data_IF_965131062764
#
_entry.id   IF_965131062764
#
_cell.length_a   1.000
_cell.length_b   1.000
_cell.length_c   1.000
_cell.angle_alpha   90.00
_cell.angle_beta   90.00
_cell.angle_gamma   90.00
#
_symmetry.space_group_name_H-M   'P 1'
#
loop_
_entity.id
_entity.type
_entity.pdbx_description
1 polymer ?
#
# COMPACT_ATOMS: atom_id res chain seq x y z
N UNK A 1 4.57 -5.51 -18.65
CA UNK A 1 4.94 -4.68 -17.50
C UNK A 1 3.83 -3.59 -17.21
N UNK A 2 2.70 -3.75 -16.64
CA UNK A 2 1.62 -3.03 -16.41
C UNK A 2 2.57 -1.50 -16.04
N UNK A 3 1.40 -0.22 -16.51
CA UNK A 3 1.32 0.60 -15.76
C UNK A 3 0.66 1.39 -14.66
N UNK A 4 1.47 2.08 -13.40
CA UNK A 4 0.78 2.33 -12.69
C UNK A 4 0.81 3.82 -12.53
N UNK A 5 -0.37 4.41 -12.21
CA UNK A 5 -0.77 5.92 -11.67
C UNK A 5 -1.12 6.01 -10.04
N UNK A 6 -0.31 6.90 -9.41
CA UNK A 6 -0.65 6.86 -8.66
C UNK A 6 -1.24 8.90 -8.26
N UNK A 7 -1.99 9.02 -7.67
CA UNK A 7 -2.51 10.31 -7.39
C UNK A 7 -2.89 10.47 -5.85
N UNK A 8 -2.68 12.10 -5.76
CA UNK A 8 -2.88 12.50 -4.17
C UNK A 8 -3.03 13.79 -4.30
N UNK A 9 -3.51 14.13 -3.04
CA UNK A 9 -4.24 15.44 -2.85
C UNK A 9 -3.13 16.33 -1.80
N UNK A 10 -2.02 15.58 -1.27
CA UNK A 10 -0.98 16.55 -0.65
C UNK A 10 -0.24 15.64 -0.57
N UNK A 11 -0.38 15.08 1.33
CA UNK A 11 0.38 14.85 1.94
C UNK A 11 0.80 13.05 1.52
N UNK A 12 0.19 12.35 1.28
CA UNK A 12 0.36 10.72 0.63
C UNK A 12 1.06 10.33 -0.53
N UNK A 13 1.27 9.43 -0.46
CA UNK A 13 1.70 8.94 -2.21
C UNK A 13 3.12 8.91 -2.21
N UNK A 14 3.88 9.96 -1.94
CA UNK A 14 5.19 10.28 -2.48
C UNK A 14 6.57 9.12 -2.21
N UNK A 15 6.10 8.50 -0.76
CA UNK A 15 7.28 7.03 -0.79
C UNK A 15 6.48 5.76 -1.61
N UNK A 16 5.30 6.14 -1.88
CA UNK A 16 4.86 4.67 -2.56
C UNK A 16 5.37 4.42 -4.03
N UNK A 17 4.78 5.86 -4.45
CA UNK A 17 5.84 6.15 -6.19
C UNK A 17 7.33 6.12 -5.91
N UNK A 18 8.28 6.23 -5.11
CA UNK A 18 9.58 6.15 -5.08
C UNK A 18 9.93 4.83 -5.01
N UNK A 19 8.98 4.06 -4.51
CA UNK A 19 9.31 2.75 -4.32
C UNK A 19 8.72 1.78 -5.73
N UNK A 20 7.32 1.69 -5.70
CA UNK A 20 6.54 1.32 -6.72
C UNK A 20 7.48 1.22 -8.44
N UNK A 21 8.23 2.45 -8.77
CA UNK A 21 8.95 3.59 -9.91
C UNK A 21 9.86 2.25 -9.95
N UNK A 22 10.50 1.56 -8.79
CA UNK A 22 11.45 0.85 -9.30
C UNK A 22 11.52 -0.43 -10.06
N UNK A 23 10.14 -1.17 -9.75
CA UNK A 23 9.41 -2.09 -10.43
C UNK A 23 8.63 -1.90 -11.76
N UNK A 24 7.78 -0.65 -11.69
CA UNK A 24 6.69 -0.88 -12.90
C UNK A 24 7.16 0.86 -13.16
N UNK A 25 6.41 0.72 -14.33
CA UNK A 25 6.27 2.04 -15.19
C UNK A 25 5.12 2.80 -14.07
N UNK A 26 5.07 4.31 -13.79
CA UNK A 26 4.89 4.38 -12.38
C UNK A 26 4.69 6.07 -13.00
N UNK A 27 3.44 7.04 -13.07
CA UNK A 27 2.98 8.06 -13.27
C UNK A 27 2.73 8.95 -11.55
N UNK A 28 3.18 9.83 -11.21
CA UNK A 28 2.98 10.93 -10.06
C UNK A 28 1.83 11.84 -10.05
N UNK A 29 0.70 12.33 -9.99
CA UNK A 29 -0.49 13.16 -10.07
C UNK A 29 -0.82 13.43 -8.97
N UNK A 30 -0.46 14.78 -8.88
CA UNK A 30 -0.56 15.71 -7.63
C UNK A 30 -1.85 16.12 -8.10
N UNK A 31 -3.25 16.56 -7.03
CA UNK A 31 -4.60 17.02 -7.58
C UNK A 31 -4.45 18.16 -6.37
N UNK A 32 -4.85 19.16 -6.69
CA UNK A 32 -5.76 20.40 -5.55
C UNK A 32 -6.91 20.11 -5.22
N UNK A 33 -6.50 19.57 -3.80
CA UNK A 33 -8.23 19.35 -3.03
C UNK A 33 -8.97 20.48 -2.98
N UNK A 34 -10.06 19.79 -3.22
CA UNK A 34 -11.19 21.18 -3.33
C UNK A 34 -11.69 22.17 -2.04
N UNK A 35 -11.34 23.32 -2.29
CA UNK A 35 -11.38 24.30 -1.11
C UNK A 35 -12.75 24.55 -0.72
N UNK A 36 -13.38 24.46 0.48
CA UNK A 36 -14.72 24.52 0.51
C UNK A 36 -15.26 23.48 1.19
N UNK A 37 -16.67 24.05 1.94
CA UNK A 37 -17.49 22.54 2.37
C UNK A 37 -19.18 22.25 1.64
N UNK A 38 -19.01 23.04 0.46
CA UNK A 38 -19.77 23.00 -0.58
C UNK A 38 -19.12 23.46 -1.59
N UNK A 39 -19.22 22.47 -2.45
CA UNK A 39 -18.72 22.58 -4.13
C UNK A 39 -19.86 22.25 -4.17
N UNK A 40 -19.93 22.79 -5.91
CA UNK A 40 -21.21 22.18 -6.67
C UNK A 40 -20.62 21.24 -7.53
N UNK A 41 -19.76 21.20 -8.09
CA UNK A 41 -19.08 20.57 -8.89
C UNK A 41 -17.68 19.85 -8.67
N UNK A 42 -16.89 18.73 -8.01
CA UNK A 42 -15.44 18.38 -8.31
C UNK A 42 -15.39 18.09 -9.53
N UNK A 43 -14.05 18.80 -9.97
CA UNK A 43 -13.51 18.72 -11.37
C UNK A 43 -12.20 17.90 -11.53
N UNK A 44 -12.18 17.12 -12.30
CA UNK A 44 -10.70 16.52 -12.31
C UNK A 44 -9.77 17.25 -13.58
N UNK A 45 -8.94 17.66 -13.51
CA UNK A 45 -8.38 18.33 -14.35
C UNK A 45 -8.03 17.16 -15.92
N UNK A 46 -8.80 17.93 -16.69
CA UNK A 46 -8.50 16.66 -18.17
C UNK A 46 -7.30 16.48 -18.07
N UNK A 47 -6.17 17.13 -18.53
CA UNK A 47 -4.70 15.93 -18.66
C UNK A 47 -4.42 15.41 -17.28
N UNK A 48 -5.11 15.25 -16.13
CA UNK A 48 -4.65 14.35 -15.35
C UNK A 48 -5.66 13.11 -15.61
N UNK A 49 -7.08 13.47 -16.35
CA UNK A 49 -7.96 12.18 -16.53
C UNK A 49 -7.08 11.65 -17.52
N UNK A 50 -6.71 12.20 -18.85
CA UNK A 50 -5.96 11.76 -19.52
C UNK A 50 -4.77 10.48 -19.40
N UNK A 51 -3.85 11.19 -18.52
CA UNK A 51 -2.60 10.48 -17.51
C UNK A 51 -3.10 9.20 -17.20
N UNK A 52 -4.46 9.23 -16.35
CA UNK A 52 -5.27 8.41 -15.54
C UNK A 52 -6.05 6.80 -16.29
N UNK A 53 -6.22 7.49 -17.48
CA UNK A 53 -7.05 6.60 -18.30
C UNK A 53 -5.74 5.42 -18.85
N UNK A 54 -4.30 6.20 -19.15
CA UNK A 54 -3.47 5.53 -19.32
C UNK A 54 -2.58 4.01 -18.55
N UNK A 55 -3.21 4.08 -17.55
CA UNK A 55 -2.50 3.17 -16.34
C UNK A 55 -3.52 2.27 -16.30
N UNK A 56 -3.11 1.04 -16.02
CA UNK A 56 -3.59 -0.44 -16.14
C UNK A 56 -4.18 -0.17 -14.58
N UNK A 57 -3.32 0.48 -13.67
CA UNK A 57 -3.52 0.49 -12.00
C UNK A 57 -3.90 1.47 -11.67
N UNK A 58 -4.53 2.29 -10.93
CA UNK A 58 -4.69 3.32 -10.05
C UNK A 58 -4.58 3.42 -8.81
N UNK A 59 -3.56 3.89 -8.07
CA UNK A 59 -3.30 3.99 -6.49
C UNK A 59 -3.71 5.10 -6.02
N UNK A 60 -4.66 5.80 -5.54
CA UNK A 60 -4.91 6.58 -4.78
C UNK A 60 -4.95 6.87 -3.28
N UNK A 61 -4.69 7.82 -2.99
CA UNK A 61 -3.98 8.51 -1.60
C UNK A 61 -4.47 9.87 -1.27
N UNK A 62 -5.70 10.23 -2.13
CA UNK A 62 -6.34 11.23 -2.17
C UNK A 62 -7.49 11.15 -0.93
N UNK A 63 -7.39 12.51 0.21
CA UNK A 63 -7.88 12.31 1.27
C UNK A 63 -9.73 13.01 1.14
N UNK A 64 -9.88 13.62 0.56
CA UNK A 64 -11.02 14.89 0.21
C UNK A 64 -11.98 13.42 -0.27
N UNK A 65 -12.84 12.49 0.64
CA UNK A 65 -13.60 11.63 -0.31
C UNK A 65 -14.87 12.07 -1.26
N UNK A 66 -14.73 13.11 -1.62
CA UNK A 66 -15.75 13.42 -2.96
C UNK A 66 -14.76 13.21 -4.60
N UNK A 67 -13.53 14.11 -3.61
CA UNK A 67 -12.66 13.95 -5.46
C UNK A 67 -12.17 12.18 -5.56
N UNK A 68 -12.21 11.38 -4.33
CA UNK A 68 -11.62 10.07 -4.65
C UNK A 68 -13.09 9.40 -5.25
N UNK A 69 -14.04 9.91 -4.89
CA UNK A 69 -15.46 8.73 -5.44
C UNK A 69 -15.49 9.83 -7.01
N UNK A 70 -15.06 10.88 -7.15
CA UNK A 70 -14.97 11.57 -8.83
C UNK A 70 -14.06 10.79 -9.61
N UNK A 71 -13.21 10.43 -8.54
CA UNK A 71 -11.80 9.71 -9.52
C UNK A 71 -12.34 8.04 -10.14
N UNK A 72 -13.14 7.65 -9.05
CA UNK A 72 -13.54 6.20 -9.14
C UNK A 72 -14.98 6.02 -10.23
N UNK A 73 -15.76 7.27 -10.34
CA UNK A 73 -16.90 7.29 -10.87
C UNK A 73 -15.93 7.78 -12.49
N UNK A 74 -15.47 8.01 -12.64
CA UNK A 74 -14.31 8.81 -13.64
C UNK A 74 -13.87 7.29 -14.62
N UNK A 75 -13.20 6.69 -13.72
CA UNK A 75 -12.29 5.89 -13.97
C UNK A 75 -12.07 4.36 -14.05
N UNK A 76 -13.48 4.02 -13.58
CA UNK A 76 -13.44 2.27 -12.75
C UNK A 76 -13.71 1.70 -14.33
N UNK A 77 -14.66 2.10 -14.90
CA UNK A 77 -14.38 1.76 -16.40
C UNK A 77 -13.81 1.79 -17.65
N UNK A 78 -12.65 2.38 -17.00
CA UNK A 78 -11.67 2.37 -18.19
C UNK A 78 -9.92 2.19 -17.83
N UNK A 79 -10.18 1.69 -16.77
CA UNK A 79 -9.02 0.88 -16.11
C UNK A 79 -9.18 -0.76 -15.18
N UNK A 80 -8.35 -1.01 -15.36
CA UNK A 80 -8.05 -2.85 -15.13
C UNK A 80 -8.63 -2.51 -13.17
N UNK A 81 -7.80 -1.62 -12.48
CA UNK A 81 -8.15 -1.71 -11.31
C UNK A 81 -8.02 -0.34 -10.60
N UNK A 82 -8.44 -0.23 -9.34
CA UNK A 82 -7.97 0.67 -8.75
C UNK A 82 -8.40 0.41 -6.98
N UNK A 83 -7.00 1.31 -6.70
CA UNK A 83 -6.43 0.70 -4.98
C UNK A 83 -6.78 2.13 -4.17
N UNK A 84 -7.60 1.70 -3.46
CA UNK A 84 -7.78 3.16 -2.39
C UNK A 84 -7.02 2.98 -1.27
N UNK A 85 -5.96 3.60 -0.98
CA UNK A 85 -5.17 4.05 0.28
C UNK A 85 -5.77 4.75 1.53
N UNK A 86 -6.28 5.85 0.54
CA UNK A 86 -7.05 6.95 2.16
C UNK A 86 -8.06 7.09 1.60
N UNK A 87 -9.11 6.43 2.91
CA UNK A 87 -10.90 5.95 2.79
C UNK A 87 -11.44 6.27 4.34
N UNK A 88 -12.02 6.84 4.80
CA UNK A 88 -13.08 6.51 6.15
C UNK A 88 -14.03 6.43 5.93
N UNK A 89 -14.82 5.24 7.33
CA UNK A 89 -16.57 5.34 7.29
C UNK A 89 -16.65 3.89 6.55
N UNK A 90 -17.18 2.63 6.55
CA UNK A 90 -17.97 1.62 6.14
C UNK A 90 -18.97 2.16 5.21
N UNK A 91 -19.94 3.04 5.37
CA UNK A 91 -20.80 3.50 3.94
C UNK A 91 -19.63 4.17 2.82
N UNK A 92 -19.07 4.81 3.35
CA UNK A 92 -17.87 5.01 2.22
C UNK A 92 -17.20 4.26 1.27
N UNK A 93 -16.54 3.12 2.20
CA UNK A 93 -15.95 2.27 1.24
C UNK A 93 -16.81 1.29 0.78
N UNK A 94 -17.84 0.93 1.56
CA UNK A 94 -19.25 -0.14 0.22
C UNK A 94 -19.48 0.55 -0.69
N UNK A 95 -19.41 2.42 -1.03
CA UNK A 95 -19.43 3.16 -2.12
C UNK A 95 -18.52 2.66 -2.91
N UNK A 96 -17.17 2.95 -2.85
CA UNK A 96 -16.42 2.50 -3.50
C UNK A 96 -16.06 1.24 -4.32
N UNK A 97 -16.39 0.37 -3.00
CA UNK A 97 -16.22 -1.34 -3.84
C UNK A 97 -17.29 -1.50 -4.46
N UNK A 98 -18.35 -0.64 -5.08
CA UNK A 98 -19.75 -1.28 -5.37
C UNK A 98 -19.03 -1.66 -7.10
N UNK A 99 -18.62 -0.70 -7.75
CA UNK A 99 -18.16 -0.90 -9.01
C UNK A 99 -17.37 -2.41 -9.85
N UNK A 100 -17.17 -3.03 -8.87
CA UNK A 100 -16.50 -4.28 -8.69
C UNK A 100 -14.81 -4.44 -9.04
N UNK A 101 -13.90 -3.54 -9.58
CA UNK A 101 -12.46 -3.53 -9.97
C UNK A 101 -12.24 -2.80 -8.71
N UNK A 102 -12.60 -2.08 -7.78
CA UNK A 102 -11.77 -1.52 -6.57
C UNK A 102 -11.39 -2.79 -5.67
N UNK A 103 -10.37 -1.93 -4.84
CA UNK A 103 -9.91 -2.46 -3.24
C UNK A 103 -9.72 -1.64 -2.51
N UNK A 104 -10.45 -1.44 -1.60
CA UNK A 104 -10.02 -0.36 -0.09
C UNK A 104 -9.51 -1.13 0.74
N UNK A 105 -7.94 -1.13 0.64
CA UNK A 105 -7.76 -2.31 2.03
C UNK A 105 -7.59 -1.11 3.43
N UNK A 106 -7.75 -1.73 4.51
CA UNK A 106 -6.96 -1.37 6.19
C UNK A 106 -5.87 -0.67 6.29
N UNK A 107 -4.94 -1.11 5.34
CA UNK A 107 -3.14 -0.44 5.53
C UNK A 107 -3.21 -1.37 3.66
N UNK A 108 -2.58 -0.42 3.18
CA UNK A 108 -1.73 -1.47 1.54
C UNK A 108 -0.81 -2.50 1.89
N UNK A 109 -0.52 -2.33 3.23
CA UNK A 109 0.49 -3.66 3.30
C UNK A 109 -0.94 -4.92 3.15
N UNK A 110 -1.93 -4.92 3.36
CA UNK A 110 -3.12 -6.21 3.70
C UNK A 110 -3.43 -5.89 2.09
N UNK A 111 -2.60 -6.39 0.91
CA UNK A 111 -3.09 -6.59 -0.17
C UNK A 111 -3.19 -8.17 -0.64
N UNK A 112 -3.64 -8.91 -0.71
CA UNK A 112 -3.58 -10.20 -1.22
C UNK A 112 -4.16 -10.56 -2.74
N UNK A 113 -4.10 -11.32 -2.76
CA UNK A 113 -3.91 -11.36 -4.54
C UNK A 113 -5.81 -12.15 -4.88
N UNK A 114 -6.31 -11.53 -5.55
CA UNK A 114 -7.74 -11.74 -5.77
C UNK A 114 -8.60 -12.56 -6.99
N UNK A 115 -7.28 -13.01 -8.57
CA UNK A 115 -7.58 -13.93 -9.36
C UNK A 115 -7.60 -12.72 -10.64
N UNK A 116 -7.60 -11.74 -10.46
CA UNK A 116 -7.77 -10.57 -11.34
C UNK A 116 -5.68 -10.61 -11.87
N UNK A 117 -5.84 -10.69 -13.40
CA UNK A 117 -4.28 -10.67 -13.40
C UNK A 117 -3.35 -9.78 -13.60
N UNK A 118 -4.37 -8.14 -13.62
CA UNK A 118 -3.26 -7.44 -14.03
C UNK A 118 -3.01 -6.59 -12.29
N UNK A 119 -4.28 -6.74 -11.31
CA UNK A 119 -4.25 -6.94 -10.00
C UNK A 119 -2.70 -7.60 -9.21
N UNK A 120 -2.93 -8.98 -9.51
CA UNK A 120 -2.14 -10.02 -8.92
C UNK A 120 -0.40 -9.73 -9.64
N UNK A 121 -0.81 -9.09 -10.48
CA UNK A 121 1.03 -9.09 -11.06
C UNK A 121 1.40 -7.53 -9.90
N UNK A 122 0.31 -6.77 -9.84
CA UNK A 122 1.01 -5.40 -9.05
C UNK A 122 1.43 -6.26 -7.33
N UNK A 123 0.00 -6.86 -7.14
CA UNK A 123 0.09 -7.34 -5.59
C UNK A 123 1.54 -8.15 -5.48
N UNK A 124 1.67 -9.08 -6.51
CA UNK A 124 3.00 -10.27 -6.42
C UNK A 124 4.20 -9.05 -5.90
N UNK A 125 4.31 -7.83 -5.92
CA UNK A 125 5.67 -7.57 -5.82
C UNK A 125 5.22 -6.87 -4.67
N UNK A 126 3.73 -5.45 -4.46
CA UNK A 126 3.92 -5.16 -3.77
C UNK A 126 1.87 -5.10 -2.96
N UNK A 127 2.43 -5.55 -1.23
CA UNK A 127 1.20 -6.18 -1.00
C UNK A 127 1.17 -6.41 0.78
N UNK A 128 1.22 -7.82 1.10
CA UNK A 128 1.29 -8.12 2.19
C UNK A 128 2.73 -8.82 2.45
N UNK A 129 3.82 -8.72 3.23
CA UNK A 129 4.75 -8.69 3.26
C UNK A 129 5.23 -10.27 2.92
N UNK A 130 6.33 -10.25 2.00
CA UNK A 130 6.64 -11.92 1.98
C UNK A 130 8.24 -11.86 1.98
N UNK A 131 9.19 -12.39 2.49
CA UNK A 131 10.57 -12.68 2.76
C UNK A 131 11.44 -13.64 2.61
N UNK A 132 11.88 -13.92 1.82
CA UNK A 132 13.01 -15.13 2.04
C UNK A 132 14.57 -14.91 2.64
N UNK A 133 14.38 -15.74 4.06
CA UNK A 133 15.56 -15.25 4.79
C UNK A 133 16.57 -16.28 4.72
N UNK A 134 18.23 -15.81 4.45
CA UNK A 134 19.01 -16.75 4.59
C UNK A 134 19.81 -16.41 5.65
N UNK A 135 20.12 -17.99 6.63
CA UNK A 135 20.54 -17.67 7.62
C UNK A 135 21.96 -18.45 7.32
N UNK A 136 23.20 -18.23 8.00
CA UNK A 136 24.17 -19.14 8.55
C UNK A 136 24.57 -19.27 10.03
N UNK A 137 23.98 -20.43 10.29
CA UNK A 137 23.66 -20.69 11.49
C UNK A 137 22.56 -20.35 12.64
N UNK A 138 22.91 -19.21 13.23
CA UNK A 138 22.14 -18.25 14.26
C UNK A 138 21.86 -16.41 13.38
N UNK A 139 23.22 -16.45 12.78
CA UNK A 139 22.90 -15.03 11.88
C UNK A 139 22.17 -15.22 11.12
N UNK A 140 21.33 -13.82 10.22
CA UNK A 140 21.13 -13.77 9.25
C UNK A 140 22.21 -13.23 8.54
N UNK A 141 22.35 -13.73 7.08
CA UNK A 141 23.50 -13.44 6.05
C UNK A 141 22.77 -12.30 5.20
N UNK A 142 21.30 -12.73 4.59
CA UNK A 142 20.67 -12.11 3.66
C UNK A 142 19.14 -12.28 3.60
N UNK A 143 18.60 -11.10 3.32
CA UNK A 143 17.49 -11.42 3.53
C UNK A 143 16.38 -10.67 1.83
N UNK A 144 15.68 -11.27 1.09
CA UNK A 144 15.63 -11.34 -0.12
C UNK A 144 13.83 -10.60 0.19
N UNK A 145 13.20 -9.71 -0.52
CA UNK A 145 12.16 -9.45 -0.27
C UNK A 145 11.30 -9.70 -1.64
N UNK A 146 10.43 -10.88 -1.17
CA UNK A 146 9.80 -11.49 -2.74
C UNK A 146 8.23 -10.64 -2.78
N UNK A 147 7.80 -9.94 -1.92
CA UNK A 147 6.60 -8.86 -1.82
C UNK A 147 6.77 -7.85 -0.58
N UNK A 148 6.98 -6.66 -1.16
CA UNK A 148 7.12 -5.61 -0.40
C UNK A 148 6.11 -4.85 0.11
N UNK A 149 6.01 -4.14 0.94
CA UNK A 149 4.85 -2.79 1.39
C UNK A 149 5.04 -1.25 0.17
N UNK A 150 3.98 -1.40 -0.35
CA UNK A 150 4.20 -0.14 -1.75
C UNK A 150 4.73 1.16 -0.84
N UNK A 151 5.19 1.57 0.44
CA UNK A 151 5.77 2.01 0.71
C UNK A 151 7.24 2.27 1.30
N UNK A 152 7.86 0.65 1.20
CA UNK A 152 8.78 0.42 1.43
C UNK A 152 9.70 -0.05 2.65
N UNK A 153 8.64 0.32 3.28
CA UNK A 153 8.77 -0.42 5.21
C UNK A 153 9.56 -1.41 4.89
N UNK A 154 8.92 -2.78 4.23
CA UNK A 154 9.37 -4.48 4.23
C UNK A 154 10.77 -4.47 3.91
N UNK A 155 11.14 -3.14 2.86
CA UNK A 155 12.60 -3.35 2.45
C UNK A 155 13.36 -2.31 3.46
N UNK A 156 13.54 -1.70 3.92
CA UNK A 156 13.76 -0.61 5.43
C UNK A 156 13.97 -1.90 6.54
N UNK A 157 13.13 -2.87 6.71
CA UNK A 157 12.95 -3.96 7.79
C UNK A 157 14.13 -4.79 7.17
N UNK A 158 13.97 -5.13 6.05
CA UNK A 158 14.92 -6.36 6.05
C UNK A 158 16.53 -5.95 5.51
N UNK A 159 16.93 -4.55 5.58
CA UNK A 159 17.90 -4.25 5.67
C UNK A 159 18.95 -3.92 7.34
N UNK A 160 17.83 -3.68 8.04
CA UNK A 160 17.99 -3.44 9.40
C UNK A 160 18.21 -4.95 10.09
N UNK A 161 17.53 -6.04 9.23
CA UNK A 161 18.04 -7.61 10.68
C UNK A 161 18.77 -8.62 9.84
N UNK A 162 19.63 -7.74 9.01
CA UNK A 162 20.75 -8.78 8.18
C UNK A 162 21.62 -8.17 9.54
N UNK A 163 22.76 -9.50 9.41
CA UNK A 163 23.90 -9.36 10.62
C UNK A 163 23.21 -9.68 12.45
N UNK A 164 21.77 -9.60 12.96
CA UNK A 164 21.37 -9.91 13.83
C UNK A 164 21.21 -11.44 13.84
N UNK A 165 20.66 -12.17 14.95
CA UNK A 165 20.67 -13.16 15.33
C UNK A 165 18.89 -13.88 15.33
N UNK A 166 18.81 -15.14 14.51
CA UNK A 166 17.79 -15.16 14.36
C UNK A 166 16.55 -15.58 15.93
N UNK A 167 16.98 -15.20 17.17
CA UNK A 167 16.46 -15.31 17.64
C UNK A 167 15.81 -13.83 18.09
N UNK A 168 14.62 -13.84 18.36
CA UNK A 168 13.22 -12.32 18.28
C UNK A 168 13.43 -11.54 17.42
N UNK A 169 13.68 -12.51 16.27
CA UNK A 169 13.89 -11.49 14.74
C UNK A 169 12.73 -11.56 14.29
N UNK A 170 11.97 -11.56 14.33
CA UNK A 170 10.63 -11.30 13.67
C UNK A 170 9.76 -10.38 14.39
N UNK A 171 9.74 -10.47 16.16
CA UNK A 171 9.40 -9.51 17.17
C UNK A 171 10.36 -8.20 16.78
N UNK A 172 11.35 -8.13 16.32
CA UNK A 172 12.31 -7.02 15.94
C UNK A 172 11.56 -6.22 14.53
N UNK A 173 11.35 -7.22 13.70
CA UNK A 173 11.11 -7.28 12.68
C UNK A 173 9.91 -5.92 12.54
N UNK A 174 8.90 -6.85 13.28
CA UNK A 174 7.37 -6.50 13.58
C UNK A 174 7.71 -4.57 14.36
N UNK A 175 8.43 -4.57 15.38
CA UNK A 175 9.06 -3.13 16.37
C UNK A 175 9.72 -2.13 15.16
N UNK A 176 10.35 -2.62 14.37
CA UNK A 176 11.34 -1.77 13.53
C UNK A 176 10.47 -0.96 12.64
N UNK A 177 8.91 -1.30 12.36
CA UNK A 177 8.50 -0.70 11.61
C UNK A 177 7.66 0.31 11.74
N UNK A 178 7.56 0.54 13.56
CA UNK A 178 7.25 1.34 14.39
C UNK A 178 8.77 2.74 14.41
N UNK A 179 9.26 2.53 14.25
CA UNK A 179 10.28 3.67 13.73
C UNK A 179 10.68 3.91 12.23
N UNK A 180 10.31 2.83 11.21
CA UNK A 180 10.00 3.06 10.20
C UNK A 180 8.71 4.81 9.78
N UNK A 181 9.15 5.92 9.15
CA UNK A 181 7.68 7.22 8.83
C UNK A 181 6.73 6.80 8.78
N UNK A 182 6.06 5.21 8.62
CA UNK A 182 4.91 4.57 8.46
C UNK A 182 3.70 5.75 8.92
N UNK A 183 3.09 6.25 7.54
CA UNK A 183 1.67 7.08 8.00
C UNK A 183 0.28 6.16 8.28
N UNK A 184 0.45 5.17 8.33
CA UNK A 184 -0.65 4.24 9.19
C UNK A 184 -1.32 4.92 10.39
N UNK A 185 -2.60 4.80 10.21
CA UNK A 185 -3.06 6.10 11.58
C UNK A 185 -2.12 4.84 13.20
N UNK A 186 -2.18 5.82 13.84
CA UNK A 186 -1.76 5.71 15.34
C UNK A 186 -3.12 5.11 16.09
N UNK A 187 -3.15 4.06 17.03
CA UNK A 187 -4.36 4.33 17.87
C UNK A 187 -4.72 5.50 18.33
N UNK A 188 -5.78 5.86 18.56
CA UNK A 188 -6.70 6.75 19.14
C UNK A 188 -7.31 6.41 20.34
N UNK A 189 -7.24 6.95 21.53
CA UNK A 189 -8.05 6.76 22.45
C UNK A 189 -9.30 6.88 21.92
N UNK A 190 -10.33 6.03 22.82
CA UNK A 190 -12.08 6.41 22.37
C UNK A 190 -12.40 6.04 20.83
N UNK A 191 -11.94 5.28 20.14
CA UNK A 191 -12.22 4.41 18.67
C UNK A 191 -12.32 3.18 19.27
N UNK A 192 -13.05 2.62 17.85
CA UNK A 192 -13.38 1.25 17.88
C UNK A 192 -12.09 0.71 17.11
N UNK A 193 -11.73 1.53 16.18
CA UNK A 193 -10.65 1.57 14.84
C UNK A 193 -9.53 0.57 15.63
N UNK A 194 -9.07 -0.56 14.77
CA UNK A 194 -7.74 -0.97 15.03
C UNK A 194 -7.04 -0.12 14.47
N UNK A 195 -5.57 -0.58 15.41
CA UNK A 195 -4.46 0.15 15.34
C UNK A 195 -3.93 -0.23 14.35
N UNK A 196 -4.09 0.47 13.01
CA UNK A 196 -3.45 -0.12 11.12
C UNK A 196 -1.95 0.14 11.64
N UNK A 197 -1.43 1.27 12.55
CA UNK A 197 0.15 0.83 12.43
C UNK A 197 0.60 -0.54 13.43
N UNK A 198 -0.02 -0.84 14.05
CA UNK A 198 0.10 -2.57 15.01
C UNK A 198 -0.20 -3.55 13.91
N UNK A 199 -1.00 -3.73 13.18
CA UNK A 199 -1.83 -4.56 12.20
C UNK A 199 -0.54 -4.10 11.25
N UNK A 200 0.03 -3.44 11.02
CA UNK A 200 1.24 -3.39 9.87
C UNK A 200 2.58 -4.26 10.35
N UNK A 201 2.88 -3.74 12.03
CA UNK A 201 4.04 -4.35 12.48
C UNK A 201 3.53 -5.88 12.46
N UNK A 202 2.28 -6.34 12.64
CA UNK A 202 2.28 -7.43 12.87
C UNK A 202 2.37 -8.68 11.60
N UNK A 203 2.13 -7.88 10.53
CA UNK A 203 2.18 -8.52 9.25
C UNK A 203 4.10 -8.56 8.67
N UNK A 204 4.35 -7.62 9.11
CA UNK A 204 5.54 -7.64 9.29
C UNK A 204 6.43 -8.78 10.36
N UNK A 205 6.31 -8.77 11.44
CA UNK A 205 6.66 -9.85 12.59
C UNK A 205 6.34 -11.21 11.92
N UNK A 206 4.81 -11.28 11.26
CA UNK A 206 4.52 -12.71 10.30
C UNK A 206 5.04 -13.16 9.53
N UNK A 207 5.26 -12.13 8.67
CA UNK A 207 6.35 -12.53 7.51
C UNK A 207 7.61 -13.03 7.72
N UNK A 208 8.58 -11.85 9.06
CA UNK A 208 9.94 -12.84 9.15
C UNK A 208 9.82 -14.28 9.54
N UNK A 209 8.61 -14.18 10.55
CA UNK A 209 8.42 -15.58 11.10
C UNK A 209 8.53 -16.62 10.24
N UNK A 210 7.56 -16.60 9.14
CA UNK A 210 7.26 -17.55 8.00
C UNK A 210 8.76 -17.74 7.48
N UNK A 211 9.56 -16.28 7.38
CA UNK A 211 10.79 -16.31 6.46
C UNK A 211 11.83 -17.72 7.31
N UNK A 212 11.47 -17.46 8.50
CA UNK A 212 12.85 -18.42 9.25
C UNK A 212 12.61 -19.07 9.50
N UNK A 213 10.91 -19.95 9.49
CA UNK A 213 10.45 -21.38 9.16
C UNK A 213 10.64 -22.13 8.41
N UNK A 214 10.86 -20.95 6.83
CA UNK A 214 11.27 -22.07 5.69
C UNK A 214 12.50 -22.24 5.64
N UNK A 215 13.31 -21.14 5.89
CA UNK A 215 15.25 -21.16 6.38
C UNK A 215 16.07 -22.34 6.62
N UNK A 216 14.91 -23.23 7.51
CA UNK A 216 15.03 -23.91 8.31
C UNK A 216 14.66 -25.58 7.91
N UNK A 217 14.17 -25.23 6.78
CA UNK A 217 13.74 -26.83 5.64
C UNK A 217 14.60 -26.94 5.26
#
# INVERSE_FOLDING_TARGET
MIKIAIVTDGPYGERAYENIKEEFETEFIKLEPPVGAFIDEIDVPEDALEKLTEADVILTYVIHPDLTLELVEQLHDKVDWIIVGAWRGKGFKQQLTRFGNITAPENMCDLEENGNPVFDEFVAKFGQPIVKINCQGDKVVDVEVIRGSPCGATDFVAKDVIGRNTEGLASRAGLRIQHYPCRAPKMRLLSDDECKKEMAANMHRDAFERGLEESKK
#
